data_IF_712614421425
#
_entry.id   IF_712614421425
#
_cell.length_a   1.000
_cell.length_b   1.000
_cell.length_c   1.000
_cell.angle_alpha   90.00
_cell.angle_beta   90.00
_cell.angle_gamma   90.00
#
_symmetry.space_group_name_H-M   'P 1'
#
loop_
_entity.id
_entity.type
_entity.pdbx_description
1 polymer ?
#
# COMPACT_ATOMS: atom_id res chain seq x y z
N UNK A 1 -3.94 2.03 -8.72
CA UNK A 1 -4.26 0.51 -9.24
C UNK A 1 -2.35 0.48 -9.29
N UNK A 2 -1.72 -0.10 -8.29
CA UNK A 2 -0.27 -0.67 -8.74
C UNK A 2 -0.14 -2.17 -9.15
N UNK A 3 0.21 -1.91 -9.99
CA UNK A 3 0.76 -3.57 -10.52
C UNK A 3 1.62 -3.79 -10.77
N UNK A 4 2.67 -4.94 -10.32
CA UNK A 4 3.99 -5.16 -10.75
C UNK A 4 4.10 -6.19 -11.22
N UNK A 5 3.73 -5.41 -13.41
CA UNK A 5 4.81 -6.08 -14.00
C UNK A 5 5.92 -5.79 -13.91
N UNK A 6 6.69 -7.33 -14.54
CA UNK A 6 8.37 -7.28 -14.65
C UNK A 6 8.62 -7.26 -16.21
N UNK A 7 9.71 -7.01 -17.12
CA UNK A 7 10.07 -7.87 -17.56
C UNK A 7 11.21 -8.82 -18.03
N UNK A 8 11.72 -9.31 -18.28
CA UNK A 8 12.41 -11.04 -18.50
C UNK A 8 13.64 -11.14 -19.58
N UNK A 9 14.67 -10.67 -19.51
CA UNK A 9 15.87 -10.49 -20.26
C UNK A 9 17.15 -11.50 -20.00
N UNK A 10 17.32 -12.80 -20.29
CA UNK A 10 18.20 -13.77 -19.82
C UNK A 10 19.22 -14.00 -20.94
N UNK A 11 20.48 -13.62 -20.68
CA UNK A 11 21.76 -14.03 -21.15
C UNK A 11 23.16 -13.29 -20.45
N UNK A 12 24.34 -13.98 -20.62
CA UNK A 12 24.48 -15.53 -21.26
C UNK A 12 26.17 -15.22 -20.96
N UNK A 13 26.94 -15.94 -19.85
CA UNK A 13 28.89 -15.87 -20.02
C UNK A 13 29.31 -16.68 -21.00
N UNK A 14 30.25 -15.68 -21.15
CA UNK A 14 31.62 -16.22 -21.47
C UNK A 14 32.82 -15.65 -20.95
N UNK A 15 33.71 -16.66 -20.36
CA UNK A 15 35.02 -16.15 -19.92
C UNK A 15 36.84 -16.59 -21.03
N UNK A 16 37.10 -15.47 -21.28
CA UNK A 16 38.77 -15.90 -21.32
C UNK A 16 39.73 -15.10 -20.87
N UNK A 17 40.65 -15.18 -20.55
CA UNK A 17 42.13 -15.41 -20.08
C UNK A 17 42.24 -14.03 -20.78
N UNK A 18 43.24 -13.25 -20.56
CA UNK A 18 44.06 -12.31 -21.05
C UNK A 18 45.07 -12.11 -19.70
N UNK A 19 46.85 -12.18 -19.96
CA UNK A 19 47.41 -11.33 -19.52
C UNK A 19 48.31 -9.79 -19.67
N UNK A 20 48.43 -9.21 -19.30
CA UNK A 20 49.20 -8.06 -19.88
C UNK A 20 50.28 -7.25 -18.43
N UNK A 21 50.96 -7.13 -18.73
CA UNK A 21 52.25 -6.13 -17.61
C UNK A 21 51.71 -4.75 -18.31
N UNK A 22 51.49 -3.50 -16.99
CA UNK A 22 51.52 -2.40 -17.46
C UNK A 22 51.82 -1.25 -16.24
N UNK A 23 52.44 -0.75 -15.85
CA UNK A 23 52.65 -0.34 -14.27
C UNK A 23 53.26 1.05 -14.52
N UNK A 24 52.33 2.18 -14.21
CA UNK A 24 53.36 3.17 -13.93
C UNK A 24 53.10 4.61 -14.64
N UNK A 25 51.28 5.30 -14.94
CA UNK A 25 51.12 6.13 -15.03
C UNK A 25 49.41 6.55 -14.68
N UNK A 26 48.66 5.33 -15.29
CA UNK A 26 47.18 5.45 -14.91
C UNK A 26 46.31 6.06 -13.74
N UNK A 27 47.13 5.69 -12.56
CA UNK A 27 46.53 5.24 -10.87
C UNK A 27 46.28 6.32 -10.97
N UNK A 28 46.36 7.75 -10.84
CA UNK A 28 45.96 9.17 -10.79
C UNK A 28 44.63 9.19 -11.62
N UNK A 29 44.87 9.17 -12.91
CA UNK A 29 43.27 9.22 -13.87
C UNK A 29 42.68 7.79 -13.51
N UNK A 30 42.96 7.13 -13.13
CA UNK A 30 41.97 5.86 -12.59
C UNK A 30 40.52 6.87 -11.34
N UNK A 31 41.89 6.96 -10.03
CA UNK A 31 41.36 6.89 -9.23
C UNK A 31 40.19 8.37 -9.38
N UNK A 32 40.69 9.70 -10.00
CA UNK A 32 39.59 10.52 -10.35
C UNK A 32 38.29 9.80 -11.42
N UNK A 33 39.06 9.24 -12.26
CA UNK A 33 37.13 8.52 -12.52
C UNK A 33 36.74 7.33 -11.74
N UNK A 34 37.26 6.99 -10.96
CA UNK A 34 36.51 6.38 -9.69
C UNK A 34 35.60 7.33 -9.00
N UNK A 35 36.65 8.65 -8.13
CA UNK A 35 35.42 9.29 -7.82
C UNK A 35 34.68 10.08 -8.77
N UNK A 36 34.97 10.06 -9.66
CA UNK A 36 33.56 11.10 -10.53
C UNK A 36 32.33 9.66 -11.27
N UNK A 37 32.72 8.97 -10.89
CA UNK A 37 31.42 7.52 -10.66
C UNK A 37 30.61 7.43 -9.76
N UNK A 38 30.89 8.15 -8.47
CA UNK A 38 30.20 8.17 -7.95
C UNK A 38 28.80 9.50 -7.33
N UNK A 39 28.68 10.02 -8.22
CA UNK A 39 27.78 11.61 -8.47
C UNK A 39 26.57 11.47 -9.29
N UNK A 40 25.99 10.06 -9.57
CA UNK A 40 24.68 10.02 -9.88
C UNK A 40 24.00 8.77 -9.15
N UNK A 41 23.96 8.71 -7.84
CA UNK A 41 23.55 7.93 -6.86
C UNK A 41 22.58 8.41 -6.30
N UNK A 42 21.51 8.34 -6.17
CA UNK A 42 20.25 9.44 -5.42
C UNK A 42 19.78 8.84 -4.25
N UNK A 43 20.34 9.77 -3.36
CA UNK A 43 20.15 9.50 -1.67
C UNK A 43 19.14 9.65 -0.98
N UNK A 44 18.81 9.41 -0.03
CA UNK A 44 17.94 10.29 0.87
C UNK A 44 17.44 11.11 1.31
N UNK A 45 18.73 12.09 1.05
CA UNK A 45 18.39 13.77 1.14
C UNK A 45 18.14 14.46 -0.21
N UNK A 46 18.05 13.75 -1.44
CA UNK A 46 17.91 13.72 -2.58
C UNK A 46 16.21 13.74 -2.85
N UNK A 47 15.91 12.82 -1.97
CA UNK A 47 14.32 12.56 -1.97
C UNK A 47 13.48 13.06 -0.83
N UNK A 48 14.23 13.62 0.01
CA UNK A 48 13.66 14.33 0.99
C UNK A 48 13.55 16.01 0.28
N UNK A 49 14.37 16.60 0.06
CA UNK A 49 14.20 17.69 -0.55
C UNK A 49 13.40 17.75 -1.62
N UNK A 50 13.08 16.68 -2.52
CA UNK A 50 12.03 16.69 -3.73
C UNK A 50 10.10 16.67 -3.03
N UNK A 51 10.44 15.73 -1.82
CA UNK A 51 8.79 15.47 -0.90
C UNK A 51 8.94 16.86 -0.44
N UNK A 52 9.83 17.58 0.06
CA UNK A 52 9.45 18.38 0.59
C UNK A 52 8.86 19.78 -0.40
N UNK A 53 9.93 19.87 -1.73
CA UNK A 53 9.58 20.42 -2.87
C UNK A 53 7.80 20.37 -3.16
N UNK A 54 7.63 18.95 -3.21
CA UNK A 54 5.68 18.31 -3.17
C UNK A 54 5.04 19.44 -2.46
N UNK A 55 5.39 18.95 -1.32
CA UNK A 55 4.72 19.45 -0.18
C UNK A 55 4.71 21.09 -0.32
N UNK A 56 5.50 21.37 -0.30
CA UNK A 56 5.30 23.02 -0.40
C UNK A 56 4.61 23.75 -1.59
N UNK A 57 4.83 23.04 -3.08
CA UNK A 57 3.67 23.42 -4.06
C UNK A 57 2.49 22.92 -4.02
N UNK A 58 1.91 22.02 -2.95
CA UNK A 58 0.82 21.88 -2.65
C UNK A 58 -0.06 22.43 -1.63
N UNK A 59 0.78 23.29 -0.77
CA UNK A 59 0.51 24.35 0.12
C UNK A 59 0.34 25.66 -0.45
N UNK A 60 0.95 25.54 -1.64
CA UNK A 60 0.92 26.69 -1.94
C UNK A 60 -0.30 27.02 -3.05
N UNK A 61 -1.02 26.05 -3.93
CA UNK A 61 -1.69 25.83 -4.82
C UNK A 61 -3.24 25.47 -3.19
N UNK A 62 -2.96 25.12 -2.41
CA UNK A 62 -4.42 25.04 -1.68
C UNK A 62 -4.56 26.50 -0.99
N UNK A 63 -3.79 27.44 -0.28
CA UNK A 63 -3.80 28.69 -0.47
C UNK A 63 -4.19 29.50 -1.32
N UNK A 64 -3.89 29.19 -2.64
CA UNK A 64 -4.18 30.01 -3.77
C UNK A 64 -5.92 29.63 -4.11
N UNK A 65 -6.21 28.78 -3.40
CA UNK A 65 -7.88 28.67 -3.80
C UNK A 65 -7.55 27.02 -4.04
N UNK A 66 -6.89 26.36 -4.42
CA UNK A 66 -6.80 24.75 -4.58
C UNK A 66 -8.16 23.68 -4.66
N UNK A 67 -8.36 23.18 -4.77
CA UNK A 67 -9.26 22.00 -4.10
C UNK A 67 -8.24 20.89 -3.21
N UNK A 68 -8.56 20.40 -1.88
CA UNK A 68 -8.03 19.67 -0.98
C UNK A 68 -7.13 18.20 -1.76
N UNK A 69 -6.69 17.62 -2.07
CA UNK A 69 -6.04 16.82 -2.47
C UNK A 69 -5.60 15.57 -1.45
N UNK A 70 -6.66 14.37 -1.86
CA UNK A 70 -7.24 13.80 -0.73
C UNK A 70 -6.44 12.22 -1.41
N UNK A 71 -6.14 12.14 -2.58
CA UNK A 71 -5.35 11.20 -2.88
C UNK A 71 -3.78 11.31 -3.46
N UNK A 72 -2.83 10.77 -4.08
CA UNK A 72 -1.72 10.62 -4.31
C UNK A 72 -1.93 11.27 -5.72
N UNK A 73 -0.87 12.15 -5.87
CA UNK A 73 -0.83 12.34 -7.93
C UNK A 73 -0.27 11.04 -8.31
N UNK A 74 -0.75 10.82 -9.49
CA UNK A 74 -0.64 9.66 -10.28
C UNK A 74 1.12 9.57 -10.64
N UNK A 75 1.93 11.53 -11.07
CA UNK A 75 3.15 11.31 -11.46
C UNK A 75 3.38 11.91 -10.07
N UNK A 76 3.36 11.57 -9.09
CA UNK A 76 4.62 12.26 -7.90
C UNK A 76 6.05 11.36 -7.90
N UNK A 77 6.95 12.81 -8.25
CA UNK A 77 8.30 12.07 -8.95
C UNK A 77 9.38 11.23 -7.62
N UNK A 78 9.14 11.51 -6.05
CA UNK A 78 9.74 11.08 -5.41
C UNK A 78 9.87 9.36 -5.03
N UNK A 79 8.49 8.85 -5.29
CA UNK A 79 8.40 7.61 -5.75
C UNK A 79 8.65 7.19 -7.40
N UNK A 80 10.05 6.95 -7.47
CA UNK A 80 10.28 6.40 -8.82
C UNK A 80 9.40 6.12 -10.08
N UNK A 81 9.03 4.40 -9.11
CA UNK A 81 8.10 3.87 -9.97
C UNK A 81 7.04 5.26 -10.71
N UNK A 82 6.40 5.64 -10.21
CA UNK A 82 5.40 6.35 -10.66
C UNK A 82 6.07 7.25 -12.08
N UNK A 83 7.05 7.62 -12.36
CA UNK A 83 7.58 8.39 -13.49
C UNK A 83 7.43 7.90 -15.14
N UNK A 84 7.30 6.32 -15.00
CA UNK A 84 7.11 5.86 -16.27
C UNK A 84 6.00 5.13 -16.49
N UNK A 85 5.17 4.92 -15.25
CA UNK A 85 3.52 4.52 -15.06
C UNK A 85 2.59 5.17 -14.69
N UNK A 86 2.35 6.32 -15.39
CA UNK A 86 1.20 7.59 -15.25
C UNK A 86 0.93 8.03 -16.36
N UNK A 87 -0.61 7.96 -16.80
CA UNK A 87 -1.37 8.65 -18.38
C UNK A 87 -0.36 9.84 -18.00
N UNK A 88 -0.52 10.48 -19.06
CA UNK A 88 0.30 11.34 -19.56
C UNK A 88 -1.03 12.57 -20.44
N UNK A 89 -2.03 11.48 -20.61
CA UNK A 89 -3.02 12.28 -20.99
C UNK A 89 -4.35 12.61 -19.37
N UNK A 90 -4.83 13.86 -19.73
CA UNK A 90 -5.61 14.11 -17.83
C UNK A 90 -6.98 12.67 -18.40
N UNK A 91 -7.35 12.93 -16.92
CA UNK A 91 -8.70 11.68 -16.87
C UNK A 91 -9.73 12.01 -17.75
N UNK A 92 -10.43 11.71 -18.48
CA UNK A 92 -11.76 11.98 -18.77
C UNK A 92 -13.02 11.46 -17.54
N UNK A 93 -13.48 12.59 -17.33
CA UNK A 93 -14.61 12.42 -16.33
C UNK A 93 -15.82 12.19 -16.92
N UNK A 94 -16.60 11.19 -16.77
CA UNK A 94 -17.75 10.64 -17.14
C UNK A 94 -19.20 11.26 -16.13
N UNK A 95 -20.05 11.35 -17.02
CA UNK A 95 -20.94 11.97 -15.88
C UNK A 95 -22.16 10.96 -15.67
N UNK A 96 -22.03 10.34 -15.22
CA UNK A 96 -22.52 8.49 -14.26
C UNK A 96 -24.20 9.14 -14.38
N UNK A 97 -24.12 10.94 -14.05
CA UNK A 97 -25.94 11.06 -14.03
C UNK A 97 -26.27 11.46 -15.40
N UNK A 98 -25.81 11.38 -16.55
CA UNK A 98 -26.17 11.72 -17.67
C UNK A 98 -26.51 10.01 -18.63
N UNK A 99 -25.17 9.44 -18.05
CA UNK A 99 -25.34 7.75 -18.62
C UNK A 99 -24.88 6.90 -17.69
N UNK A 100 -25.40 6.23 -16.97
CA UNK A 100 -25.39 5.25 -16.36
C UNK A 100 -24.67 4.23 -16.43
N UNK A 101 -24.41 3.50 -17.56
CA UNK A 101 -24.36 2.69 -18.58
C UNK A 101 -22.66 2.69 -18.67
N UNK A 102 -22.34 3.78 -18.67
CA UNK A 102 -20.70 4.16 -18.84
C UNK A 102 -19.77 3.88 -17.39
N UNK A 103 -20.46 3.55 -16.43
CA UNK A 103 -19.50 3.01 -14.86
C UNK A 103 -20.20 1.88 -14.39
N UNK A 104 -20.03 0.81 -14.17
CA UNK A 104 -20.36 -0.34 -13.63
C UNK A 104 -20.44 -0.20 -11.81
N UNK A 105 -21.98 -0.19 -11.86
CA UNK A 105 -22.45 0.18 -10.47
C UNK A 105 -22.86 -1.04 -9.89
N UNK A 106 -22.53 -2.00 -10.31
CA UNK A 106 -22.29 -3.65 -9.41
C UNK A 106 -21.14 -3.50 -9.15
N UNK A 107 -20.62 -4.84 -7.89
CA UNK A 107 -19.76 -5.20 -7.79
C UNK A 107 -19.77 -6.56 -7.47
N UNK A 108 -18.89 -7.76 -7.46
CA UNK A 108 -19.02 -9.11 -7.34
C UNK A 108 -19.32 -9.29 -5.81
N UNK A 109 -20.37 -10.09 -6.13
CA UNK A 109 -20.83 -10.47 -4.54
C UNK A 109 -20.37 -11.68 -4.45
N UNK A 110 -19.53 -11.51 -3.00
CA UNK A 110 -18.94 -12.64 -2.49
C UNK A 110 -19.54 -13.28 -1.58
N UNK A 111 -20.05 -14.74 -1.27
CA UNK A 111 -20.93 -15.40 -0.27
C UNK A 111 -20.01 -15.49 1.28
N UNK A 112 -21.06 -16.22 2.27
CA UNK A 112 -20.02 -16.86 3.33
C UNK A 112 -19.44 -18.12 3.04
N UNK A 113 -19.97 -18.96 2.05
CA UNK A 113 -19.34 -19.80 1.35
C UNK A 113 -17.88 -20.10 0.86
N UNK A 114 -17.58 -18.78 0.38
CA UNK A 114 -16.40 -18.27 -0.64
C UNK A 114 -15.16 -17.61 0.40
N UNK A 115 -15.22 -16.74 1.91
CA UNK A 115 -14.19 -16.88 3.00
C UNK A 115 -14.54 -18.06 3.96
N UNK A 116 -13.73 -18.54 4.57
CA UNK A 116 -13.49 -19.71 5.66
C UNK A 116 -13.79 -18.23 7.06
N UNK A 117 -14.00 -18.98 8.36
CA UNK A 117 -13.45 -18.58 9.85
C UNK A 117 -12.48 -18.56 10.15
N UNK A 118 -11.36 -19.11 9.06
CA UNK A 118 -10.38 -18.97 9.64
C UNK A 118 -9.31 -18.09 8.46
N UNK A 119 -9.73 -17.75 7.42
CA UNK A 119 -9.09 -16.79 6.10
C UNK A 119 -8.46 -15.25 6.89
N UNK A 120 -9.63 -15.09 7.92
CA UNK A 120 -8.72 -13.83 8.56
C UNK A 120 -7.70 -13.73 9.46
N UNK A 121 -7.89 -15.28 10.00
CA UNK A 121 -6.59 -15.49 10.79
C UNK A 121 -5.54 -16.04 10.59
N UNK A 122 -4.57 -15.04 10.27
CA UNK A 122 -3.01 -15.35 9.08
C UNK A 122 -2.08 -15.85 10.45
N UNK A 123 -2.73 -16.18 11.25
CA UNK A 123 -1.78 -16.98 12.23
C UNK A 123 -2.10 -18.34 12.94
N UNK A 124 -3.34 -18.65 12.01
CA UNK A 124 -3.68 -20.13 12.29
C UNK A 124 -3.92 -21.41 10.78
N UNK A 125 -3.02 -19.98 9.45
CA UNK A 125 -3.26 -20.78 8.12
C UNK A 125 -1.99 -21.81 8.06
N UNK A 126 -1.42 -22.22 9.45
CA UNK A 126 -0.22 -23.70 8.74
C UNK A 126 -0.10 -24.51 10.20
N UNK A 127 0.70 -25.46 10.15
CA UNK A 127 0.90 -25.94 10.99
C UNK A 127 1.48 -25.79 12.68
N UNK A 128 2.55 -24.35 12.26
CA UNK A 128 2.84 -24.52 13.42
C UNK A 128 2.69 -22.51 13.74
N UNK A 129 2.71 -21.98 14.67
CA UNK A 129 2.69 -20.45 14.72
C UNK A 129 3.46 -19.36 14.36
N UNK A 130 3.38 -18.83 13.48
CA UNK A 130 4.41 -17.23 13.25
C UNK A 130 4.79 -17.01 14.16
N UNK A 131 6.37 -16.39 14.19
CA UNK A 131 7.15 -15.02 14.83
C UNK A 131 6.77 -13.76 14.60
N UNK A 132 6.13 -13.64 15.43
CA UNK A 132 5.77 -11.86 15.79
C UNK A 132 5.28 -11.15 16.96
N UNK A 133 4.97 -10.05 17.09
CA UNK A 133 4.00 -9.58 17.91
C UNK A 133 2.68 -9.85 17.13
N UNK A 134 2.27 -10.67 17.93
CA UNK A 134 0.26 -10.73 17.27
C UNK A 134 -0.45 -9.26 17.42
N UNK A 135 -1.21 -9.31 16.87
CA UNK A 135 -2.02 -8.05 16.72
C UNK A 135 -3.38 -8.74 16.26
N UNK A 136 -4.64 -7.96 16.61
CA UNK A 136 -5.59 -7.75 16.14
C UNK A 136 -5.85 -6.30 15.58
N UNK A 137 -6.29 -6.44 14.40
CA UNK A 137 -6.95 -5.44 13.44
C UNK A 137 -8.26 -5.37 13.19
N UNK A 138 -8.82 -4.06 13.41
CA UNK A 138 -10.25 -4.55 13.22
C UNK A 138 -11.18 -2.47 13.15
N UNK A 139 -12.29 -2.53 12.70
CA UNK A 139 -12.44 -1.32 12.73
C UNK A 139 -13.82 -1.54 11.13
N UNK A 140 -14.59 -0.47 10.59
CA UNK A 140 -15.28 -0.60 10.32
C UNK A 140 -15.44 0.19 8.31
N UNK A 141 -15.52 -0.71 7.14
CA UNK A 141 -15.95 0.21 6.15
C UNK A 141 -16.88 0.66 5.68
N UNK A 142 -17.07 1.79 5.77
CA UNK A 142 -18.31 2.60 5.31
C UNK A 142 -18.11 3.83 4.62
N UNK A 143 -19.10 4.42 3.86
CA UNK A 143 -19.24 5.07 2.91
C UNK A 143 -19.12 6.64 3.34
N UNK A 144 -18.89 7.65 2.37
CA UNK A 144 -18.94 8.98 2.78
C UNK A 144 -19.74 9.82 3.73
N UNK A 145 -21.18 9.05 4.03
CA UNK A 145 -21.88 9.42 4.99
C UNK A 145 -22.08 8.87 6.06
N UNK A 146 -21.13 7.81 6.24
CA UNK A 146 -20.55 7.30 7.14
C UNK A 146 -21.96 5.84 7.59
N UNK A 147 -22.76 5.41 6.60
CA UNK A 147 -23.41 4.41 6.58
C UNK A 147 -22.29 2.91 6.02
N UNK A 148 -22.53 1.71 7.13
CA UNK A 148 -22.06 0.22 7.24
C UNK A 148 -21.96 0.08 5.46
N UNK A 149 -20.55 -0.38 5.03
CA UNK A 149 -21.04 -1.25 3.39
C UNK A 149 -20.91 -2.81 4.33
N UNK A 150 -21.91 -3.55 4.20
CA UNK A 150 -21.66 -4.25 4.08
C UNK A 150 -21.60 -5.94 3.51
N UNK A 151 -21.39 -6.92 3.95
CA UNK A 151 -20.98 -8.03 3.45
C UNK A 151 -20.14 -8.16 2.21
N UNK A 152 -19.14 -7.25 2.99
CA UNK A 152 -18.22 -6.49 1.20
C UNK A 152 -16.42 -7.77 1.76
N UNK A 153 -16.03 -8.26 0.72
CA UNK A 153 -14.76 -8.40 0.56
C UNK A 153 -13.60 -7.36 0.87
N UNK A 154 -12.79 -7.33 2.05
CA UNK A 154 -11.91 -6.99 2.71
C UNK A 154 -10.79 -8.12 2.68
N UNK A 155 -9.86 -8.10 1.91
CA UNK A 155 -8.47 -8.70 1.56
C UNK A 155 -7.43 -7.79 2.20
N UNK A 156 -5.95 -8.67 3.06
CA UNK A 156 -5.44 -8.09 3.20
C UNK A 156 -3.83 -8.75 2.82
N UNK A 157 -3.40 -8.29 2.66
CA UNK A 157 -1.07 -8.90 2.56
C UNK A 157 -0.71 -7.68 2.95
N UNK A 158 0.94 -8.59 3.42
CA UNK A 158 1.82 -8.23 4.26
C UNK A 158 2.47 -8.70 3.90
N UNK A 159 3.96 -8.39 4.80
CA UNK A 159 5.13 -9.24 4.84
C UNK A 159 5.07 -9.60 6.07
N UNK A 160 6.29 -10.69 6.69
CA UNK A 160 6.34 -11.09 8.02
C UNK A 160 6.80 -10.33 9.09
N UNK A 161 7.20 -10.79 10.36
CA UNK A 161 7.78 -9.84 11.49
C UNK A 161 9.06 -8.93 10.98
N UNK A 162 9.90 -10.26 9.93
CA UNK A 162 11.42 -9.43 9.45
C UNK A 162 11.46 -8.81 8.22
N UNK A 163 9.88 -8.13 8.16
CA UNK A 163 10.09 -7.53 6.73
C UNK A 163 10.11 -8.62 5.13
N UNK A 164 10.28 -9.80 5.56
CA UNK A 164 10.03 -10.63 4.13
C UNK A 164 8.86 -10.94 3.63
N UNK A 165 8.47 -10.54 1.92
CA UNK A 165 6.97 -11.23 1.69
C UNK A 165 7.27 -12.58 1.20
N UNK A 166 6.43 -13.49 1.49
CA UNK A 166 6.39 -14.71 0.91
C UNK A 166 6.42 -14.92 -0.81
N UNK A 167 6.96 -14.14 -1.45
CA UNK A 167 6.67 -13.80 -2.45
C UNK A 167 7.97 -14.42 -3.47
N UNK A 168 8.09 -14.78 -4.75
CA UNK A 168 9.03 -15.68 -5.35
C UNK A 168 10.13 -14.55 -6.07
N UNK A 169 9.60 -12.81 -6.20
CA UNK A 169 10.62 -12.02 -6.51
C UNK A 169 11.37 -11.07 -5.37
N UNK A 170 10.82 -11.49 -4.42
CA UNK A 170 11.45 -10.76 -2.50
C UNK A 170 13.07 -11.37 -2.69
N UNK A 171 13.68 -10.24 -2.60
CA UNK A 171 14.75 -9.98 -2.60
C UNK A 171 15.59 -9.42 -1.18
N UNK A 172 15.02 -9.28 -0.35
CA UNK A 172 15.61 -8.36 0.82
C UNK A 172 16.71 -9.12 1.71
N UNK A 173 16.60 -10.80 1.90
CA UNK A 173 17.52 -11.49 2.57
C UNK A 173 16.74 -11.71 3.64
N UNK A 174 16.21 -11.27 4.23
CA UNK A 174 15.31 -11.52 5.55
C UNK A 174 15.13 -12.88 5.68
N UNK A 175 15.03 -13.60 6.80
CA UNK A 175 14.13 -14.77 6.67
C UNK A 175 12.81 -14.69 6.44
N UNK A 176 12.44 -15.93 5.84
CA UNK A 176 11.07 -16.41 5.50
C UNK A 176 10.75 -17.14 6.93
N UNK A 177 9.31 -17.22 6.99
CA UNK A 177 8.50 -17.54 8.09
C UNK A 177 7.64 -18.76 7.32
N UNK A 178 8.51 -19.86 8.06
CA UNK A 178 7.37 -21.41 7.47
C UNK A 178 5.58 -21.38 7.77
N UNK A 179 5.68 -20.69 9.03
CA UNK A 179 4.20 -20.88 9.25
C UNK A 179 3.44 -19.33 8.56
N UNK A 180 3.95 -18.21 8.43
CA UNK A 180 3.71 -17.46 7.75
C UNK A 180 3.69 -16.87 6.33
N UNK A 181 2.60 -17.22 5.65
CA UNK A 181 2.28 -16.91 4.31
C UNK A 181 1.92 -14.98 3.78
N UNK A 182 1.61 -14.45 4.96
CA UNK A 182 0.92 -13.01 4.83
C UNK A 182 -0.02 -12.59 4.28
N UNK A 183 -0.92 -13.08 3.90
CA UNK A 183 -2.31 -13.03 2.77
C UNK A 183 -3.55 -13.33 3.67
N UNK A 184 -4.76 -12.61 3.77
CA UNK A 184 -6.37 -13.09 4.48
C UNK A 184 -7.23 -12.52 3.90
N UNK A 185 -8.60 -13.02 4.13
CA UNK A 185 -9.40 -11.96 3.96
C UNK A 185 -10.35 -12.29 4.73
N UNK A 186 -11.37 -11.02 5.12
CA UNK A 186 -13.12 -11.78 5.21
C UNK A 186 -14.04 -10.73 4.67
N UNK A 187 -15.25 -11.16 4.98
CA UNK A 187 -16.49 -10.46 4.91
C UNK A 187 -16.91 -9.35 6.07
N UNK A 188 -17.47 -8.15 5.57
CA UNK A 188 -17.89 -7.06 6.86
C UNK A 188 -18.96 -7.51 7.20
N UNK A 189 -19.80 -7.37 8.40
CA UNK A 189 -20.67 -7.33 8.94
C UNK A 189 -21.89 -6.48 8.55
N UNK A 190 -23.13 -6.69 9.38
CA UNK A 190 -24.27 -5.70 9.10
C UNK A 190 -23.88 -4.23 9.71
N UNK A 191 -22.58 -3.79 10.45
CA UNK A 191 -22.51 -2.58 11.05
C UNK A 191 -20.79 -1.92 9.87
N UNK A 192 -20.76 -3.05 9.15
CA UNK A 192 -19.96 -2.85 8.45
C UNK A 192 -18.11 -3.47 9.07
N UNK A 193 -18.45 -3.81 10.12
CA UNK A 193 -17.05 -4.26 11.33
C UNK A 193 -16.41 -5.16 9.78
N UNK A 194 -14.99 -5.13 10.10
CA UNK A 194 -14.17 -6.05 9.59
C UNK A 194 -12.85 -7.13 10.64
N UNK A 195 -12.71 -7.74 10.48
CA UNK A 195 -11.15 -8.09 11.83
C UNK A 195 -10.09 -9.13 11.32
N UNK A 196 -9.16 -8.99 11.48
CA UNK A 196 -7.94 -9.71 11.55
C UNK A 196 -7.52 -9.94 12.55
N UNK A 197 -6.70 -11.26 12.60
CA UNK A 197 -5.91 -11.70 13.40
C UNK A 197 -4.18 -11.68 12.86
N UNK A 198 -2.92 -11.10 12.98
CA UNK A 198 -1.66 -11.36 12.18
C UNK A 198 -0.95 -10.98 13.58
N UNK A 199 0.56 -11.23 12.57
CA UNK A 199 1.69 -10.73 13.09
C UNK A 199 1.36 -9.55 12.79
N UNK A 200 2.39 -8.39 13.65
CA UNK A 200 3.04 -7.25 12.98
C UNK A 200 4.13 -7.05 11.50
N UNK A 201 4.24 -6.55 10.64
CA UNK A 201 5.06 -6.35 10.24
C UNK A 201 6.39 -5.84 10.23
N UNK A 202 7.52 -6.58 9.86
CA UNK A 202 8.72 -5.91 9.75
C UNK A 202 8.51 -4.62 9.07
N UNK A 203 9.40 -3.39 8.78
CA UNK A 203 9.82 -2.61 8.07
C UNK A 203 10.79 -3.11 6.76
N UNK A 204 11.15 -2.95 5.65
CA UNK A 204 11.88 -3.23 4.70
C UNK A 204 12.28 -2.47 4.03
N UNK A 205 13.40 -2.87 3.29
CA UNK A 205 14.69 -2.07 2.46
C UNK A 205 13.72 -2.05 1.06
N UNK A 206 13.80 -1.15 -0.21
CA UNK A 206 13.51 -1.46 -1.30
C UNK A 206 14.24 0.00 -2.43
N UNK A 207 14.15 -0.58 -3.33
CA UNK A 207 15.23 0.04 -4.38
C UNK A 207 14.19 1.56 -5.25
N UNK A 208 13.88 2.08 -4.13
CA UNK A 208 13.74 3.36 -4.70
C UNK A 208 14.72 4.75 -5.03
N UNK A 209 15.56 4.45 -4.04
CA UNK A 209 16.76 5.17 -3.57
C UNK A 209 18.02 4.73 -2.63
N UNK A 210 18.96 5.16 -2.53
CA UNK A 210 19.98 4.20 -1.89
C UNK A 210 19.21 4.81 -0.01
N UNK A 211 19.42 3.86 0.53
CA UNK A 211 18.67 3.34 1.91
C UNK A 211 17.94 3.61 2.06
N UNK A 212 16.29 3.59 1.02
CA UNK A 212 14.78 3.57 1.01
C UNK A 212 14.69 2.26 1.64
N UNK A 213 13.58 2.87 2.91
CA UNK A 213 12.90 1.55 3.44
C UNK A 213 11.41 1.86 3.39
N UNK A 214 11.27 1.06 3.77
CA UNK A 214 9.29 1.28 3.34
C UNK A 214 9.10 0.95 5.04
N UNK A 215 7.71 1.91 5.64
CA UNK A 215 7.51 1.47 7.34
C UNK A 215 6.63 0.23 7.87
N UNK A 216 6.58 -0.06 8.54
CA UNK A 216 5.64 -1.56 9.02
C UNK A 216 4.53 -1.18 8.03
N UNK A 217 3.74 -1.72 7.56
CA UNK A 217 2.13 -1.28 7.16
C UNK A 217 1.27 -2.32 6.40
N UNK A 218 0.48 -2.93 6.19
CA UNK A 218 -0.65 -3.84 5.46
C UNK A 218 -0.73 -3.50 4.69
N UNK A 219 -0.93 -3.72 3.29
CA UNK A 219 -1.76 -3.62 2.30
C UNK A 219 -3.47 -3.94 2.66
N UNK A 220 -4.37 -3.46 2.22
CA UNK A 220 -5.61 -3.55 2.24
C UNK A 220 -6.43 -3.44 0.28
N UNK A 221 -6.83 -4.50 0.15
CA UNK A 221 -7.86 -4.66 -1.11
C UNK A 221 -9.13 -4.64 -0.66
N UNK A 222 -10.22 -3.72 -0.95
CA UNK A 222 -11.39 -3.45 -0.50
C UNK A 222 -12.33 -3.35 -2.01
N UNK A 223 -13.48 -4.02 -2.11
CA UNK A 223 -14.19 -3.42 -3.05
C UNK A 223 -15.64 -2.54 -2.54
N UNK A 224 -16.15 -1.80 -3.26
CA UNK A 224 -17.75 -1.72 -2.48
C UNK A 224 -18.81 -1.99 -3.26
N UNK A 225 -19.77 -1.50 -3.05
CA UNK A 225 -21.03 -1.97 -3.04
C UNK A 225 -21.02 -1.58 -4.80
N UNK A 226 -20.45 -0.46 -5.48
CA UNK A 226 -20.01 0.08 -7.02
C UNK A 226 -18.89 -0.29 -7.61
N UNK A 227 -18.32 -0.52 -8.75
CA UNK A 227 -16.93 -0.75 -8.70
C UNK A 227 -16.16 0.19 -8.75
N UNK A 228 -16.81 1.81 -8.78
CA UNK A 228 -16.32 2.91 -8.72
C UNK A 228 -15.67 2.83 -7.14
N UNK A 229 -15.82 2.27 -6.22
CA UNK A 229 -15.81 2.02 -5.10
C UNK A 229 -14.30 1.27 -4.73
N UNK A 230 -13.76 0.82 -5.90
CA UNK A 230 -12.53 -0.32 -5.65
C UNK A 230 -11.44 0.38 -4.74
N UNK A 231 -10.84 0.17 -4.21
CA UNK A 231 -9.84 0.88 -3.41
C UNK A 231 -8.67 -0.35 -3.15
N UNK A 232 -7.87 0.09 -3.56
CA UNK A 232 -6.66 -0.54 -2.93
C UNK A 232 -5.70 0.40 -2.37
N UNK A 233 -4.81 0.45 -1.24
CA UNK A 233 -4.58 1.05 -0.28
C UNK A 233 -3.63 0.71 0.66
N UNK A 234 -2.83 1.06 1.83
CA UNK A 234 -1.78 0.69 2.87
C UNK A 234 -2.59 1.49 4.17
N UNK A 235 -2.83 0.30 5.28
CA UNK A 235 -2.57 0.79 6.59
C UNK A 235 -1.31 1.05 7.43
N UNK A 236 -0.72 1.77 7.94
CA UNK A 236 0.21 1.87 8.50
C UNK A 236 0.05 2.01 10.08
N UNK A 237 1.16 1.47 11.15
CA UNK A 237 1.16 1.62 12.18
C UNK A 237 1.76 2.85 13.26
N UNK A 238 1.25 3.14 14.61
CA UNK A 238 1.46 4.56 15.15
C UNK A 238 2.99 4.85 15.41
N UNK A 239 3.71 5.82 15.65
CA UNK A 239 4.72 6.18 15.76
C UNK A 239 5.68 5.62 15.05
N UNK A 240 5.68 5.26 13.38
CA UNK A 240 7.19 4.64 13.05
C UNK A 240 7.88 5.92 12.25
N UNK A 241 9.16 5.66 12.84
CA UNK A 241 10.22 6.45 12.95
C UNK A 241 10.55 6.54 11.24
N UNK A 242 10.19 5.48 10.24
CA UNK A 242 10.62 5.98 8.76
C UNK A 242 9.10 6.57 8.16
N UNK A 243 8.67 7.07 8.92
CA UNK A 243 7.02 8.05 7.98
C UNK A 243 7.51 9.50 7.20
N UNK A 244 8.27 9.81 7.48
CA UNK A 244 9.28 11.43 6.96
C UNK A 244 9.76 10.82 5.60
N UNK A 245 10.35 9.43 5.80
CA UNK A 245 11.26 9.09 4.33
C UNK A 245 10.75 8.01 3.76
N UNK A 246 9.40 7.90 3.59
CA UNK A 246 8.96 6.92 2.92
C UNK A 246 8.07 7.94 2.02
N UNK A 247 8.49 7.62 0.39
CA UNK A 247 7.88 8.48 -0.79
C UNK A 247 6.74 7.99 -1.00
N UNK A 248 6.38 6.71 -0.40
CA UNK A 248 5.01 6.25 -0.68
C UNK A 248 3.76 6.80 -0.31
N UNK A 249 4.20 6.91 1.29
CA UNK A 249 3.18 7.39 2.66
C UNK A 249 2.97 9.35 2.02
N UNK A 250 4.08 9.79 1.81
CA UNK A 250 4.43 11.26 1.49
C UNK A 250 3.79 11.33 0.41
N UNK A 251 3.59 10.61 -0.94
CA UNK A 251 2.55 11.07 -1.88
C UNK A 251 1.53 11.13 -1.44
N UNK A 252 1.15 10.92 -0.09
CA UNK A 252 -0.22 11.78 -0.13
C UNK A 252 0.29 13.19 0.93
N UNK A 253 0.09 14.19 0.51
CA UNK A 253 0.25 15.62 0.11
C UNK A 253 -0.21 16.28 1.39
N UNK A 254 -1.63 16.02 1.62
CA UNK A 254 -2.69 16.61 2.53
C UNK A 254 -1.95 15.68 3.85
N UNK A 255 -1.97 16.51 4.91
CA UNK A 255 -1.94 15.84 6.41
C UNK A 255 -2.76 15.21 7.19
N UNK A 256 -4.01 15.74 7.22
CA UNK A 256 -5.07 15.38 7.25
C UNK A 256 -5.32 13.74 6.93
N UNK A 257 -5.58 13.69 5.21
CA UNK A 257 -5.46 12.55 4.61
C UNK A 257 -4.46 11.30 4.89
N UNK A 258 -3.28 11.68 4.90
CA UNK A 258 -2.13 11.02 5.35
C UNK A 258 -2.32 10.11 6.72
N UNK A 259 -3.13 10.91 7.81
CA UNK A 259 -3.08 10.79 9.14
C UNK A 259 -3.89 10.01 9.05
N UNK A 260 -4.76 9.59 8.25
CA UNK A 260 -6.11 8.68 7.82
C UNK A 260 -5.88 7.35 7.41
N UNK A 261 -4.34 6.99 6.91
CA UNK A 261 -3.90 6.23 6.83
C UNK A 261 -3.02 5.18 7.90
N UNK A 262 -3.06 5.94 9.17
CA UNK A 262 -2.16 5.08 10.42
C UNK A 262 -3.67 4.62 11.41
N UNK A 263 -2.78 3.47 11.71
CA UNK A 263 -4.11 2.91 12.90
C UNK A 263 -3.86 3.34 14.33
N UNK A 264 -4.75 3.21 14.75
CA UNK A 264 -5.06 3.83 16.36
C UNK A 264 -4.87 2.81 17.19
N UNK A 265 -3.64 2.43 18.37
CA UNK A 265 -3.80 1.84 18.80
C UNK A 265 -5.20 1.70 20.18
N UNK A 266 -5.84 0.30 20.25
CA UNK A 266 -6.92 0.47 20.78
C UNK A 266 -6.85 -1.01 22.19
N UNK A 267 -6.95 -0.56 23.06
CA UNK A 267 -6.75 -1.33 23.92
C UNK A 267 -7.53 -2.35 24.59
N UNK A 268 -9.16 -2.35 23.85
CA UNK A 268 -10.19 -2.60 24.33
C UNK A 268 -10.42 -3.60 23.21
N UNK A 269 -9.42 -3.56 21.81
CA UNK A 269 -9.57 -4.76 21.11
C UNK A 269 -8.33 -5.87 21.19
N UNK A 270 -7.41 -5.63 22.01
CA UNK A 270 -6.53 -6.30 22.91
C UNK A 270 -6.88 -8.10 23.50
N UNK A 271 -6.50 -8.55 23.32
CA UNK A 271 -6.76 -10.39 23.55
C UNK A 271 -6.11 -10.66 25.00
N UNK A 272 -6.35 -11.04 26.04
CA UNK A 272 -5.36 -11.12 26.89
C UNK A 272 -4.40 -11.83 26.73
N UNK A 273 -2.89 -11.72 27.49
CA UNK A 273 -2.09 -13.15 27.02
C UNK A 273 -1.72 -13.22 26.00
N UNK A 274 -2.56 -12.58 24.22
CA UNK A 274 -2.58 -13.35 23.45
C UNK A 274 -1.72 -12.38 22.27
N UNK A 275 -2.95 -11.05 21.95
CA UNK A 275 -2.51 -10.06 20.98
C UNK A 275 -2.77 -8.60 20.89
N UNK A 276 -1.81 -7.65 21.09
CA UNK A 276 -2.36 -6.17 21.03
C UNK A 276 -3.73 -5.62 20.08
N UNK A 277 -4.11 -5.03 20.33
CA UNK A 277 -5.30 -4.16 19.58
C UNK A 277 -4.87 -2.95 18.67
N UNK A 278 -5.81 -3.09 17.17
CA UNK A 278 -5.19 -1.83 16.15
C UNK A 278 -6.79 -1.62 15.88
N UNK A 279 -7.31 -0.29 15.86
CA UNK A 279 -8.28 0.40 15.25
C UNK A 279 -8.36 0.97 14.02
N UNK A 280 -8.61 0.67 12.56
CA UNK A 280 -8.52 1.75 11.62
C UNK A 280 -9.89 1.35 10.94
N UNK A 281 -10.39 2.46 10.53
CA UNK A 281 -11.62 2.60 9.26
C UNK A 281 -11.05 2.77 7.76
N UNK A 282 -12.13 2.81 6.99
CA UNK A 282 -12.27 2.73 5.76
C UNK A 282 -13.27 3.50 5.20
N UNK A 283 -13.08 4.11 4.84
CA UNK A 283 -14.42 5.78 3.79
C UNK A 283 -13.83 5.02 2.88
N UNK A 284 -15.51 4.64 1.86
CA UNK A 284 -15.62 4.75 0.46
C UNK A 284 -15.67 5.68 -0.05
N UNK A 285 -15.38 6.73 -1.06
CA UNK A 285 -16.49 7.31 -1.92
C UNK A 285 -17.33 6.22 -2.78
N UNK A 286 -18.30 7.08 -3.07
CA UNK A 286 -19.40 6.34 -4.54
C UNK A 286 -20.05 7.68 -4.77
N UNK A 287 -21.65 6.81 -5.52
CA UNK A 287 -22.04 7.56 -5.94
C UNK A 287 -23.91 7.31 -4.64
N UNK A 288 -24.94 8.03 -4.42
CA UNK A 288 -25.93 8.09 -3.76
C UNK A 288 -26.37 6.48 -4.41
N UNK A 289 -26.65 5.63 -3.53
CA UNK A 289 -27.72 4.51 -4.19
C UNK A 289 -29.19 5.73 -4.84
N UNK A 290 -29.59 4.85 -5.80
CA UNK A 290 -30.93 5.51 -6.25
C UNK A 290 -31.33 4.34 -5.76
N UNK A 291 -32.58 5.30 -5.09
CA UNK A 291 -33.51 4.31 -4.42
C UNK A 291 -34.72 3.71 -5.58
N UNK A 292 -34.42 2.91 -5.34
CA UNK A 292 -35.25 1.41 -5.76
C UNK A 292 -37.14 1.96 -5.20
N UNK A 293 -37.79 1.91 -5.79
CA UNK A 293 -39.10 2.62 -5.44
C UNK A 293 -39.81 1.65 -3.77
N UNK A 294 -40.56 2.16 -3.21
CA UNK A 294 -40.86 0.95 -1.96
C UNK A 294 -41.70 0.74 -2.42
N UNK A 295 -41.54 -0.86 -2.73
CA UNK A 295 -42.82 -2.25 -2.88
C UNK A 295 -44.24 -1.72 -2.33
N UNK A 296 -45.11 -1.11 -3.60
CA UNK A 296 -46.40 -1.14 -3.19
C UNK A 296 -47.27 -2.19 -2.28
N UNK A 297 -47.28 -2.06 -1.33
CA UNK A 297 -48.08 -2.91 -0.52
C UNK A 297 -49.72 -3.08 -0.98
N UNK A 298 -49.78 -4.41 -1.24
CA UNK A 298 -51.25 -4.47 -1.83
C UNK A 298 -52.08 -4.81 -0.41
N UNK A 299 -53.11 -3.90 -0.67
CA UNK A 299 -54.28 -3.95 0.89
C UNK A 299 -54.56 -5.24 1.37
#
# INVERSE_FOLDING_TARGET
>A
MISALTDSGAGGADRRHASGRGAGRDGVRRMDKVVAAVTDVLTQHDIDREIAAEHAAYGERVAGGAPVEHHPRRDYRPYRSSVLRHPRQPAIAVDVTRDPELVELSSPAWGERDVTGTDNDLTRQHPGEPLGERITVSGRLLDRDGRPVRGQLVEVWQANSAGRYAHRREQHDAPLDPNFTGAGRTLTDDEGFYRFTTVRPGPYPWRNHVNAWRPAHIHFSVFGSAFAQRLVTQMYFPNDPLFPYDPILQSVTDDAARRRLVAAYDHSLSVPEFSLGYHWDIVLDGPRATWTEEGHRPS
#
